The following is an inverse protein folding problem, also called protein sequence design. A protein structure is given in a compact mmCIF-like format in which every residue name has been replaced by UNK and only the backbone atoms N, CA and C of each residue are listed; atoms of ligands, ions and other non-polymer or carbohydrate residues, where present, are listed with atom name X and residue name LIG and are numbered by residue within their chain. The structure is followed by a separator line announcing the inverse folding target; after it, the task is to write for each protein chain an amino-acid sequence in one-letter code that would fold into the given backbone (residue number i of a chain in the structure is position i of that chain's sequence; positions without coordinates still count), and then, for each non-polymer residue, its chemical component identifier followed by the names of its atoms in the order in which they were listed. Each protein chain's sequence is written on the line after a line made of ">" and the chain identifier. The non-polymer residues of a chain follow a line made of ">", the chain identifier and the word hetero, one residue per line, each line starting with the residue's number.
data_IF_463245554068
#
_entry.id   IF_463245554068
#
_cell.length_a   1.000
_cell.length_b   1.000
_cell.length_c   1.000
_cell.angle_alpha   90.00
_cell.angle_beta   90.00
_cell.angle_gamma   90.00
#
_symmetry.space_group_name_H-M   'P 1'
#
loop_
_entity.id
_entity.type
_entity.pdbx_description
1 polymer ?
#
# COMPACT_ATOMS: atom_id res chain seq x y z
N UNK A 1 -4.79 -9.64 13.15
CA UNK A 1 -3.54 -9.45 11.46
C UNK A 1 -2.08 -9.87 12.16
N UNK A 2 -1.81 -9.64 13.66
CA UNK A 2 -0.34 -10.44 13.85
C UNK A 2 -0.07 -11.69 13.40
N UNK A 3 -0.97 -12.86 13.58
CA UNK A 3 -0.72 -13.91 13.53
C UNK A 3 -0.73 -14.20 11.88
N UNK A 4 -1.60 -13.19 11.42
CA UNK A 4 -1.69 -13.76 9.71
C UNK A 4 -0.54 -13.35 9.14
N UNK A 5 0.32 -12.64 9.79
CA UNK A 5 1.57 -11.81 8.75
C UNK A 5 2.91 -12.53 9.62
N UNK A 6 2.98 -13.25 10.64
CA UNK A 6 4.00 -13.63 11.75
C UNK A 6 4.28 -12.94 12.53
N UNK A 7 4.01 -12.26 12.69
CA UNK A 7 4.74 -11.23 13.65
C UNK A 7 4.34 -11.58 15.24
N UNK A 8 6.00 -11.91 15.86
CA UNK A 8 6.01 -12.08 17.26
C UNK A 8 5.03 -10.77 18.10
N UNK A 9 4.47 -11.07 19.60
CA UNK A 9 3.76 -10.29 20.25
C UNK A 9 4.22 -9.39 20.66
N UNK A 10 5.50 -9.26 20.89
CA UNK A 10 6.39 -8.35 21.42
C UNK A 10 7.07 -7.46 20.38
N UNK A 11 6.66 -7.76 18.93
CA UNK A 11 6.91 -6.66 17.90
C UNK A 11 5.71 -6.19 17.06
N UNK A 12 4.43 -6.32 17.85
CA UNK A 12 3.16 -5.93 17.96
C UNK A 12 2.97 -4.51 18.61
N UNK A 13 3.51 -3.26 17.94
CA UNK A 13 3.61 -1.92 18.21
C UNK A 13 2.45 -1.44 18.14
N UNK A 14 0.91 -2.06 17.30
CA UNK A 14 -0.11 -1.42 17.61
C UNK A 14 -1.43 -2.06 18.58
N UNK A 15 -0.49 -2.92 19.18
CA UNK A 15 -2.00 -3.94 20.24
C UNK A 15 -3.20 -3.81 20.36
N UNK A 16 -3.96 -3.25 20.78
CA UNK A 16 -5.20 -3.47 20.20
C UNK A 16 -6.04 -2.39 19.60
N UNK A 17 -4.97 -1.69 18.26
CA UNK A 17 -5.70 -0.73 17.42
C UNK A 17 -7.00 -1.45 16.92
N UNK A 18 -8.06 -0.45 17.06
CA UNK A 18 -8.73 -0.76 16.26
C UNK A 18 -9.11 -1.24 14.60
N UNK A 19 -9.94 -1.82 13.58
CA UNK A 19 -9.66 -2.08 12.68
C UNK A 19 -10.05 -0.87 11.67
N UNK A 20 -9.83 -0.57 11.00
CA UNK A 20 -10.35 1.00 9.92
C UNK A 20 -11.03 0.80 8.21
N UNK A 21 -11.77 1.43 8.53
CA UNK A 21 -12.97 0.74 7.40
C UNK A 21 -12.02 1.80 6.26
N UNK A 22 -11.27 2.45 5.92
CA UNK A 22 -10.85 3.07 5.00
C UNK A 22 -9.67 4.14 5.10
N UNK A 23 -8.64 3.90 4.75
CA UNK A 23 -7.39 4.33 4.96
C UNK A 23 -6.67 4.99 3.76
N UNK A 24 -6.75 6.46 3.80
CA UNK A 24 -6.45 7.64 2.66
C UNK A 24 -5.04 7.84 2.68
N UNK A 25 -4.95 8.38 1.22
CA UNK A 25 -3.13 9.23 1.17
C UNK A 25 -2.91 9.70 2.22
N UNK A 26 -1.69 10.08 2.23
CA UNK A 26 -1.45 10.67 3.74
C UNK A 26 -1.80 10.61 4.85
N UNK A 27 -2.75 9.57 5.38
CA UNK A 27 -3.33 8.93 6.49
C UNK A 27 -2.30 7.91 7.33
N UNK A 28 -2.37 7.19 8.53
CA UNK A 28 -1.48 5.77 8.66
C UNK A 28 -1.98 4.80 8.30
N UNK A 29 -1.27 3.96 8.03
CA UNK A 29 -1.62 2.73 7.90
C UNK A 29 -1.09 1.64 9.22
N UNK A 30 -1.19 0.60 9.30
CA UNK A 30 -0.70 -0.94 9.70
C UNK A 30 0.35 -1.46 8.59
N UNK A 31 1.55 -1.40 8.78
CA UNK A 31 2.78 -2.02 8.61
C UNK A 31 3.15 -3.41 8.31
N UNK A 32 3.93 -4.23 7.74
CA UNK A 32 4.30 -5.70 8.31
C UNK A 32 5.89 -4.68 7.60
N UNK A 33 7.00 -4.68 8.47
CA UNK A 33 8.69 -4.46 7.82
C UNK A 33 9.13 -5.61 8.57
N UNK A 34 10.54 -5.68 8.19
CA UNK A 34 11.78 -6.38 8.90
C UNK A 34 12.44 -5.46 10.12
N UNK A 35 12.95 -5.81 10.84
CA UNK A 35 13.24 -4.85 11.92
C UNK A 35 15.22 -5.01 11.46
N UNK A 36 15.56 -4.39 12.24
CA UNK A 36 17.52 -4.40 11.99
C UNK A 36 17.87 -5.74 12.58
N UNK A 37 16.85 -6.61 12.60
CA UNK A 37 17.53 -8.03 13.16
C UNK A 37 16.82 -8.92 12.20
N UNK A 38 16.25 -8.35 11.62
CA UNK A 38 15.61 -9.46 10.14
C UNK A 38 14.23 -9.83 10.83
N UNK A 39 13.74 -9.73 11.91
CA UNK A 39 12.47 -10.16 12.26
C UNK A 39 11.27 -9.42 11.40
N UNK A 40 9.81 -9.90 11.87
CA UNK A 40 8.63 -9.20 11.29
C UNK A 40 8.41 -8.18 12.30
N UNK A 41 8.04 -6.89 12.06
CA UNK A 41 7.06 -6.08 13.31
C UNK A 41 6.10 -5.40 12.37
N UNK A 42 5.25 -5.18 13.61
CA UNK A 42 3.98 -4.64 13.20
C UNK A 42 3.63 -3.20 13.75
N UNK A 43 4.02 -2.20 12.67
CA UNK A 43 4.49 -0.76 13.02
C UNK A 43 2.94 0.30 12.45
N UNK A 44 3.20 1.34 12.77
CA UNK A 44 1.98 2.32 11.67
C UNK A 44 3.06 3.51 11.50
N UNK A 45 2.76 3.81 9.75
CA UNK A 45 3.96 4.00 8.94
C UNK A 45 2.79 5.21 8.52
N UNK A 46 3.17 6.40 7.98
CA UNK A 46 2.56 7.33 6.87
C UNK A 46 2.45 6.96 5.61
N UNK A 47 1.13 7.49 4.80
CA UNK A 47 1.11 6.98 3.61
C UNK A 47 1.43 7.97 2.43
N UNK A 48 2.60 7.69 1.77
CA UNK A 48 3.02 8.80 0.88
C UNK A 48 4.49 8.81 0.87
N UNK A 49 5.50 8.48 0.36
CA UNK A 49 7.10 9.41 0.16
C UNK A 49 6.88 10.79 -0.02
N UNK A 50 7.30 11.73 0.61
CA UNK A 50 7.03 12.98 0.47
C UNK A 50 8.55 13.85 -0.64
N UNK A 51 8.66 14.66 -1.09
CA UNK A 51 9.46 14.91 -2.06
C UNK A 51 9.61 16.66 -1.69
N UNK A 52 10.55 17.46 -1.59
CA UNK A 52 10.31 18.72 -1.64
C UNK A 52 9.87 19.18 -3.31
N UNK A 53 9.37 20.02 -3.11
CA UNK A 53 8.60 20.89 -3.95
C UNK A 53 8.99 22.29 -4.46
N UNK A 54 9.56 23.08 -5.26
CA UNK A 54 9.85 24.27 -5.60
C UNK A 54 8.81 25.06 -6.88
N UNK A 55 7.81 26.22 -6.08
CA UNK A 55 6.96 26.94 -7.23
C UNK A 55 7.94 27.37 -8.69
N UNK A 56 7.25 26.61 -9.87
CA UNK A 56 7.95 27.23 -10.75
C UNK A 56 7.73 28.56 -11.67
N UNK A 57 7.21 29.45 -10.52
CA UNK A 57 6.40 30.89 -11.09
C UNK A 57 7.92 31.70 -10.38
N UNK A 58 7.81 31.16 -8.62
CA UNK A 58 7.96 31.94 -8.01
C UNK A 58 9.62 31.51 -7.62
N UNK A 59 10.31 30.03 -7.99
CA UNK A 59 11.49 29.33 -7.24
C UNK A 59 11.54 28.98 -5.84
N UNK A 60 10.21 29.77 -5.08
CA UNK A 60 10.41 29.22 -3.50
C UNK A 60 9.63 28.27 -3.31
N UNK A 61 10.24 27.30 -2.15
CA UNK A 61 9.67 26.31 -1.16
C UNK A 61 7.92 26.20 -1.50
N UNK A 62 7.48 25.09 -2.18
CA UNK A 62 5.83 24.96 -1.48
C UNK A 62 5.50 23.49 -0.85
N UNK A 63 4.54 23.49 -0.65
CA UNK A 63 4.55 22.08 -0.05
C UNK A 63 4.80 20.87 -0.79
N UNK A 64 5.61 19.56 0.38
CA UNK A 64 6.27 18.76 -0.90
C UNK A 64 4.78 17.92 -1.31
N UNK A 65 5.24 16.80 -2.17
CA UNK A 65 4.43 16.18 -2.83
C UNK A 65 4.48 14.80 -2.31
N UNK A 66 3.38 14.00 -2.13
CA UNK A 66 3.45 13.15 -1.50
C UNK A 66 3.19 11.69 -2.60
N UNK A 67 3.78 10.62 -2.60
CA UNK A 67 3.83 9.89 -3.60
C UNK A 67 3.24 8.04 -3.32
N UNK A 68 2.22 8.37 -3.06
CA UNK A 68 1.04 7.38 -2.22
C UNK A 68 1.64 5.89 -3.27
N UNK A 69 1.78 5.93 -4.72
CA UNK A 69 1.77 4.53 -5.09
C UNK A 69 3.23 4.55 -6.03
N UNK A 70 4.18 3.57 -5.67
CA UNK A 70 5.63 3.33 -6.99
C UNK A 70 5.10 2.36 -7.87
N UNK A 71 4.98 2.69 -8.78
CA UNK A 71 4.84 1.98 -10.61
C UNK A 71 5.90 0.79 -10.50
N UNK A 72 5.82 -0.34 -10.56
CA UNK A 72 6.26 -1.66 -10.65
C UNK A 72 8.00 -1.25 -11.79
N UNK A 73 7.47 -0.25 -13.34
CA UNK A 73 8.71 -0.07 -14.39
C UNK A 73 9.23 1.18 -13.82
N UNK A 74 8.51 1.31 -12.58
CA UNK A 74 9.74 2.64 -11.85
C UNK A 74 10.86 2.40 -10.74
N UNK A 75 10.49 1.10 -10.00
CA UNK A 75 10.98 0.42 -9.12
C UNK A 75 12.75 0.52 -9.26
N UNK A 76 13.42 -0.02 -10.14
CA UNK A 76 14.77 0.10 -10.59
C UNK A 76 15.48 0.82 -11.03
N UNK A 77 14.35 2.08 -12.17
CA UNK A 77 15.09 3.14 -12.32
C UNK A 77 14.92 4.15 -11.92
N UNK A 78 13.80 4.52 -10.79
CA UNK A 78 13.87 5.84 -10.24
C UNK A 78 14.50 5.82 -8.52
N UNK A 79 15.23 7.14 -8.61
CA UNK A 79 16.21 7.02 -7.15
C UNK A 79 15.64 7.49 -6.38
N UNK A 80 14.23 7.67 -6.31
CA UNK A 80 13.30 7.50 -5.29
C UNK A 80 13.02 6.65 -4.58
N UNK A 81 12.45 5.24 -5.35
CA UNK A 81 12.13 4.01 -4.99
C UNK A 81 13.59 3.25 -4.95
N UNK A 82 14.14 3.12 -5.79
CA UNK A 82 15.46 2.00 -6.19
C UNK A 82 16.03 1.59 -4.72
N UNK A 83 16.15 2.41 -3.81
CA UNK A 83 16.98 2.24 -2.09
C UNK A 83 16.13 1.35 -1.87
N UNK A 84 14.71 2.12 -1.55
CA UNK A 84 13.54 1.50 -0.52
C UNK A 84 12.96 -0.31 -1.12
N UNK A 85 13.12 -0.35 -2.96
CA UNK A 85 12.71 -1.56 -3.27
C UNK A 85 14.53 -2.47 -3.20
N UNK A 86 15.46 -2.53 -2.94
CA UNK A 86 16.61 -3.27 -2.60
C UNK A 86 16.69 -3.89 -1.39
N UNK A 87 16.15 -2.72 -0.37
CA UNK A 87 16.21 -2.98 1.28
C UNK A 87 15.54 -2.88 2.18
N UNK A 88 14.13 -1.83 1.87
CA UNK A 88 12.88 -1.96 2.36
C UNK A 88 11.88 -1.94 2.13
N UNK A 89 11.44 -3.01 1.39
CA UNK A 89 10.33 -3.86 1.15
C UNK A 89 9.90 -3.67 2.34
N UNK A 90 7.96 -3.96 2.35
CA UNK A 90 6.63 -4.30 3.75
C UNK A 90 6.01 -4.76 3.14
N UNK A 91 5.32 -5.66 3.90
CA UNK A 91 3.24 -5.62 3.65
C UNK A 91 2.28 -4.65 4.14
N UNK A 92 1.76 -4.28 3.63
CA UNK A 92 0.25 -3.41 3.92
C UNK A 92 -0.41 -4.35 4.00
N UNK A 93 -1.08 -4.71 5.24
CA UNK A 93 -2.17 -5.23 5.37
C UNK A 93 -3.30 -4.49 4.48
N UNK A 94 -4.84 -5.17 4.00
CA UNK A 94 -6.17 -5.22 3.56
C UNK A 94 -6.81 -5.66 3.35
N UNK A 95 -8.19 -5.77 4.01
CA UNK A 95 -9.21 -6.43 3.36
C UNK A 95 -9.75 -6.02 2.00
N UNK A 96 -9.61 -5.06 1.56
CA UNK A 96 -10.30 -4.53 0.25
C UNK A 96 -9.39 -3.29 0.24
N UNK A 97 -9.82 -2.82 -1.30
CA UNK A 97 -8.92 -1.52 -1.79
C UNK A 97 -10.15 -1.17 -3.19
N UNK A 98 -9.89 0.43 -2.78
CA UNK A 98 -10.96 1.12 -3.29
C UNK A 98 -10.00 1.85 -5.02
N UNK A 99 -10.90 1.96 -5.92
CA UNK A 99 -10.48 2.43 -7.08
C UNK A 99 -11.88 3.11 -7.65
N UNK A 100 -11.54 4.32 -8.47
CA UNK A 100 -12.37 5.46 -8.64
C UNK A 100 -12.36 5.54 -9.93
N UNK A 101 -13.68 5.25 -10.70
CA UNK A 101 -14.72 5.65 -12.12
C UNK A 101 -15.03 7.06 -12.26
N UNK A 102 -15.39 7.66 -13.35
CA UNK A 102 -15.69 8.80 -13.63
C UNK A 102 -15.25 9.35 -12.44
N UNK A 103 -15.66 10.93 -13.24
CA UNK A 103 -15.59 12.16 -12.63
C UNK A 103 -16.71 13.06 -12.72
N UNK A 104 -17.42 13.68 -11.26
CA UNK A 104 -18.33 14.48 -10.84
C UNK A 104 -19.89 13.91 -11.37
N UNK A 105 -20.79 12.81 -11.10
CA UNK A 105 -19.83 11.87 -9.97
C UNK A 105 -19.20 10.89 -10.19
N UNK A 106 -18.63 11.07 -9.27
CA UNK A 106 -17.48 9.86 -9.34
C UNK A 106 -17.53 8.61 -8.93
N UNK A 107 -17.77 7.27 -8.94
CA UNK A 107 -18.39 5.80 -8.25
C UNK A 107 -16.84 5.44 -8.09
N UNK A 108 -16.94 4.84 -6.53
CA UNK A 108 -16.34 4.41 -6.10
C UNK A 108 -16.38 2.46 -6.22
N UNK A 109 -15.35 1.70 -6.32
CA UNK A 109 -15.15 0.84 -6.45
C UNK A 109 -14.35 -0.34 -5.13
N UNK A 110 -15.27 -0.75 -4.29
CA UNK A 110 -13.93 -1.37 -3.61
C UNK A 110 -14.00 -3.08 -3.93
N UNK A 111 -12.61 -3.65 -3.95
CA UNK A 111 -12.23 -4.89 -4.37
C UNK A 111 -11.93 -5.81 -3.21
N UNK A 112 -11.98 -7.18 -3.37
CA UNK A 112 -11.50 -8.08 -1.93
C UNK A 112 -11.59 -8.96 -3.09
N UNK A 113 -10.56 -9.79 -2.37
CA UNK A 113 -10.51 -11.32 -2.57
C UNK A 113 -11.90 -11.77 -2.88
N UNK A 114 -11.43 -13.08 -3.69
CA UNK A 114 -13.47 -13.93 -3.77
C UNK A 114 -13.15 -14.64 -2.73
N UNK A 115 -14.47 -14.97 -2.35
CA UNK A 115 -14.70 -15.70 -0.65
C UNK A 115 -16.31 -15.79 -0.79
N UNK A 116 -16.91 -16.31 -0.10
CA UNK A 116 -18.23 -16.87 0.24
C UNK A 116 -18.96 -15.77 1.11
N UNK A 117 -20.06 -15.05 1.06
CA UNK A 117 -20.87 -13.95 1.82
C UNK A 117 -20.22 -12.75 1.88
N UNK A 118 -20.23 -12.19 2.80
CA UNK A 118 -19.14 -10.10 3.05
C UNK A 118 -18.54 -10.38 3.57
N UNK A 119 -17.22 -11.97 3.59
CA UNK A 119 -16.00 -11.85 3.98
C UNK A 119 -15.22 -11.25 3.46
N UNK A 120 -14.32 -10.66 3.81
CA UNK A 120 -13.02 -9.53 3.51
C UNK A 120 -12.47 -10.68 3.92
N UNK A 121 -11.64 -11.97 3.37
CA UNK A 121 -10.48 -12.64 3.32
C UNK A 121 -8.98 -11.14 3.48
N UNK A 122 -8.60 -11.07 4.69
CA UNK A 122 -7.13 -10.21 4.73
C UNK A 122 -6.21 -10.48 3.68
N UNK A 123 -5.40 -10.17 3.24
CA UNK A 123 -4.25 -10.21 2.55
C UNK A 123 -2.97 -9.08 2.33
N UNK A 124 -1.92 -9.00 1.59
CA UNK A 124 -0.68 -8.09 1.69
C UNK A 124 -0.87 -7.29 0.23
N UNK A 125 -1.00 -5.94 0.14
CA UNK A 125 -0.22 -5.39 -0.78
C UNK A 125 0.98 -5.50 -0.80
N UNK A 126 2.14 -5.56 -1.66
CA UNK A 126 3.85 -5.24 -1.97
C UNK A 126 3.54 -4.08 -1.34
N UNK A 127 4.27 -3.46 -0.33
CA UNK A 127 5.07 -2.09 -0.34
C UNK A 127 6.17 -1.92 -0.11
N UNK A 128 6.59 -0.65 -0.34
CA UNK A 128 7.92 -0.08 0.12
C UNK A 128 8.05 1.23 1.73
N UNK A 129 9.31 0.78 2.55
CA UNK A 129 9.19 2.01 3.46
C UNK A 129 10.45 2.82 3.87
N UNK A 130 10.69 4.12 3.80
CA UNK A 130 11.16 4.55 4.50
C UNK A 130 11.06 5.31 5.63
N UNK A 131 12.91 5.69 6.00
CA UNK A 131 12.46 6.57 7.16
C UNK A 131 12.66 8.35 6.67
N UNK A 132 10.89 8.80 7.04
CA UNK A 132 11.06 10.09 5.67
C UNK A 132 12.28 11.35 6.70
N UNK A 133 12.56 12.50 6.05
CA UNK A 133 13.47 13.36 6.24
C UNK A 133 13.41 14.01 7.22
N UNK A 134 13.82 14.40 8.00
CA UNK A 134 13.27 15.81 9.08
C UNK A 134 12.76 17.58 8.54
N UNK A 135 13.56 17.73 7.12
CA UNK A 135 12.49 19.06 6.58
C UNK A 135 11.27 18.14 6.41
N UNK A 136 10.77 17.61 6.42
CA UNK A 136 9.22 16.95 5.48
C UNK A 136 8.52 16.42 6.38
N UNK A 137 9.10 16.10 7.63
CA UNK A 137 7.98 15.87 8.58
C UNK A 137 6.90 16.31 8.78
N UNK A 138 5.76 16.09 8.97
CA UNK A 138 4.87 16.88 9.28
C UNK A 138 4.51 16.32 11.20
N UNK A 139 4.30 17.25 11.87
CA UNK A 139 4.25 16.91 13.54
C UNK A 139 3.59 15.82 14.21
N UNK A 140 2.59 15.49 12.81
CA UNK A 140 1.81 14.71 13.90
C UNK A 140 1.74 12.91 13.15
N UNK A 141 2.73 12.83 12.08
CA UNK A 141 3.00 11.50 11.35
C UNK A 141 4.23 10.95 11.71
N UNK A 142 4.18 9.51 11.97
CA UNK A 142 4.87 8.64 11.77
C UNK A 142 6.42 9.29 11.12
N UNK A 143 7.75 9.24 11.70
CA UNK A 143 8.63 9.13 11.00
C UNK A 143 9.09 8.50 9.81
N UNK A 144 8.92 7.07 9.81
CA UNK A 144 8.06 6.27 9.01
C UNK A 144 7.09 6.58 8.03
N UNK A 145 7.69 6.30 6.93
CA UNK A 145 6.92 6.49 6.03
C UNK A 145 6.45 5.08 4.61
N UNK A 146 5.54 5.12 4.07
CA UNK A 146 5.50 3.88 3.22
C UNK A 146 4.93 3.95 1.80
N UNK A 147 4.69 3.67 0.98
CA UNK A 147 4.28 3.64 -0.10
C UNK A 147 3.76 1.95 -0.96
N UNK A 148 2.51 2.19 -1.95
CA UNK A 148 2.26 0.85 -2.02
C UNK A 148 2.90 0.30 -3.55
N UNK A 149 3.04 -0.32 -4.01
CA UNK A 149 3.52 -1.30 -5.32
C UNK A 149 2.60 -1.33 -6.26
N UNK A 150 2.35 -0.83 -7.24
CA UNK A 150 1.23 -1.16 -8.41
C UNK A 150 1.96 -1.07 -9.88
N UNK A 151 1.07 -2.30 -9.99
CA UNK A 151 0.99 -3.02 -11.58
C UNK A 151 0.40 -2.52 -12.61
N UNK A 152 0.22 -3.36 -14.11
CA UNK A 152 -0.89 -3.58 -14.35
C UNK A 152 -2.65 -3.50 -13.67
N UNK A 153 -3.71 -3.04 -14.48
CA UNK A 153 -4.62 -4.06 -13.89
C UNK A 153 -5.09 -4.80 -14.48
N UNK A 154 -5.58 -6.43 -13.65
CA UNK A 154 -6.35 -7.22 -14.57
C UNK A 154 -7.68 -7.17 -14.72
N UNK A 155 -8.39 -7.98 -15.84
CA UNK A 155 -9.69 -7.71 -16.39
C UNK A 155 -10.34 -7.14 -15.64
N UNK A 156 -10.61 -7.28 -14.07
CA UNK A 156 -11.80 -6.48 -13.04
C UNK A 156 -11.63 -5.62 -12.92
N UNK A 157 -10.35 -4.78 -12.58
CA UNK A 157 -10.09 -3.84 -12.18
C UNK A 157 -9.84 -2.62 -13.39
N UNK A 158 -9.40 -3.11 -14.69
CA UNK A 158 -8.53 -2.27 -15.47
C UNK A 158 -9.78 -1.48 -16.24
N UNK A 159 -11.26 -1.74 -16.70
CA UNK A 159 -12.52 -0.94 -16.79
C UNK A 159 -12.73 0.24 -15.98
N UNK A 160 -11.89 0.41 -14.65
CA UNK A 160 -12.72 1.01 -13.66
C UNK A 160 -11.53 1.94 -13.69
N UNK A 161 -10.15 1.88 -13.08
CA UNK A 161 -9.10 2.37 -12.97
C UNK A 161 -8.66 3.27 -14.10
N UNK A 162 -8.70 4.23 -14.41
CA UNK A 162 -8.34 5.34 -15.55
C UNK A 162 -7.43 5.08 -16.23
N UNK A 163 -6.07 4.41 -15.45
CA UNK A 163 -4.56 4.69 -16.25
C UNK A 163 -4.47 2.74 -16.37
N UNK A 164 -5.32 2.11 -16.11
CA UNK A 164 -5.44 0.90 -15.79
C UNK A 164 -4.10 0.14 -14.62
N UNK A 165 -4.36 0.73 -13.69
CA UNK A 165 -3.50 0.23 -12.64
C UNK A 165 -3.80 -0.91 -11.47
N UNK A 166 -3.66 -1.54 -10.64
CA UNK A 166 -3.89 -1.80 -9.11
C UNK A 166 -2.97 -1.97 -8.35
N UNK A 167 -3.19 -2.36 -7.08
CA UNK A 167 -1.99 -2.35 -5.98
C UNK A 167 -1.27 -3.96 -6.45
N UNK A 168 0.07 -4.49 -6.28
CA UNK A 168 0.35 -5.48 -6.72
C UNK A 168 0.25 -6.29 -4.64
N UNK A 169 -0.95 -7.01 -5.12
CA UNK A 169 -1.63 -8.15 -4.33
C UNK A 169 -1.06 -9.52 -3.99
N UNK A 170 0.01 -9.69 -2.94
CA UNK A 170 0.63 -11.19 -2.70
C UNK A 170 0.04 -12.08 -2.08
N UNK A 171 0.50 -13.31 -2.16
CA UNK A 171 -0.25 -14.26 -2.07
C UNK A 171 0.43 -14.73 -0.42
N UNK A 172 0.14 -15.22 0.24
CA UNK A 172 0.87 -15.61 1.83
C UNK A 172 1.89 -16.29 1.31
N UNK A 173 2.43 -17.00 0.90
CA UNK A 173 3.64 -17.78 0.59
C UNK A 173 4.71 -16.52 -0.28
N UNK A 174 4.14 -15.90 -0.76
CA UNK A 174 5.27 -14.87 -1.22
C UNK A 174 5.58 -13.57 -0.19
N UNK A 175 5.15 -13.66 1.00
CA UNK A 175 5.24 -12.42 1.71
C UNK A 175 7.56 -12.68 2.26
N UNK A 176 8.03 -13.76 2.65
CA UNK A 176 9.30 -13.74 2.45
C UNK A 176 9.98 -13.22 1.73
N UNK A 177 9.53 -14.34 0.29
CA UNK A 177 10.27 -13.84 -1.04
C UNK A 177 10.46 -12.08 -0.91
N UNK A 178 8.57 -11.91 -0.74
CA UNK A 178 8.71 -9.94 -1.28
C UNK A 178 10.07 -9.41 0.02
N UNK A 179 9.62 -9.88 1.33
CA UNK A 179 10.45 -9.19 2.25
C UNK A 179 12.21 -9.22 2.24
N UNK A 180 12.73 -10.62 2.20
CA UNK A 180 13.57 -10.99 2.22
C UNK A 180 14.53 -11.23 0.76
N UNK A 181 13.83 -12.05 0.17
CA UNK A 181 14.59 -12.47 -1.52
C UNK A 181 14.87 -11.48 -2.07
N UNK A 182 16.11 -12.17 -3.07
CA UNK A 182 16.61 -10.84 -3.90
C UNK A 182 15.56 -10.10 -4.80
N UNK A 183 16.41 -9.12 -5.11
CA UNK A 183 15.67 -8.10 -6.22
C UNK A 183 14.79 -8.80 -7.33
N UNK A 184 15.31 -9.92 -7.91
CA UNK A 184 14.85 -10.92 -9.24
C UNK A 184 14.03 -11.51 -8.43
N UNK A 185 13.67 -12.33 -7.52
CA UNK A 185 12.42 -12.45 -7.01
C UNK A 185 11.61 -11.94 -6.76
N UNK A 186 11.79 -10.60 -5.98
CA UNK A 186 10.87 -10.08 -5.79
C UNK A 186 10.21 -9.14 -6.81
N UNK A 187 11.19 -8.87 -8.13
CA UNK A 187 10.77 -8.68 -9.35
C UNK A 187 9.76 -9.29 -10.13
N UNK A 188 9.84 -10.45 -10.00
CA UNK A 188 9.01 -11.66 -10.59
C UNK A 188 7.87 -11.39 -9.48
N UNK A 189 7.76 -11.04 -8.57
CA UNK A 189 6.12 -10.91 -8.17
C UNK A 189 5.26 -9.71 -8.07
N UNK A 190 5.68 -8.80 -8.92
CA UNK A 190 4.83 -7.26 -9.78
C UNK A 190 3.91 -7.95 -10.54
N UNK A 191 2.59 -8.77 -10.46
CA UNK A 191 1.90 -9.13 -11.54
C UNK A 191 0.86 -8.44 -11.28
N UNK A 192 -0.05 -8.20 -12.20
CA UNK A 192 -1.50 -8.37 -11.69
C UNK A 192 -2.16 -9.84 -10.72
N UNK A 193 -2.90 -9.77 -9.66
CA UNK A 193 -4.11 -10.45 -9.13
C UNK A 193 -4.73 -11.04 -10.26
N UNK A 194 -5.10 -12.87 -10.12
CA UNK A 194 -6.05 -13.57 -11.26
C UNK A 194 -7.23 -12.32 -10.87
N UNK A 195 -7.63 -12.70 -11.70
CA UNK A 195 -9.36 -11.69 -11.89
C UNK A 195 -10.78 -12.40 -11.50
N UNK A 196 -10.42 -13.71 -11.80
CA UNK A 196 -11.29 -15.35 -11.12
C UNK A 196 -11.08 -15.02 -9.33
N UNK A 197 -10.47 -14.41 -9.00
CA UNK A 197 -9.78 -14.64 -7.74
C UNK A 197 -10.16 -13.53 -6.49
N UNK A 198 -10.68 -12.58 -7.14
CA UNK A 198 -10.83 -11.47 -6.55
C UNK A 198 -12.62 -10.74 -7.30
N UNK A 199 -13.52 -9.89 -6.70
CA UNK A 199 -14.88 -9.60 -6.74
C UNK A 199 -14.83 -7.96 -6.28
N UNK A 200 -15.55 -7.30 -6.76
CA UNK A 200 -16.25 -5.99 -6.39
C UNK A 200 -17.34 -5.95 -5.36
N UNK A 201 -16.87 -6.11 -3.93
CA UNK A 201 -17.57 -6.06 -2.98
C UNK A 201 -18.56 -4.50 -2.40
N UNK A 202 -18.15 -3.27 -2.83
CA UNK A 202 -18.87 -2.56 -2.38
C UNK A 202 -18.81 -1.46 -3.69
N UNK A 203 -20.22 -1.07 -4.46
CA UNK A 203 -20.08 0.22 -5.54
C UNK A 203 -20.74 1.53 -4.72
N UNK A 204 -20.50 2.53 -5.23
CA UNK A 204 -21.40 4.00 -5.42
C UNK A 204 -20.57 5.08 -5.24
N UNK A 205 -21.56 6.02 -5.00
CA UNK A 205 -20.90 7.54 -5.59
C UNK A 205 -20.80 7.90 -4.01
N UNK A 206 -19.10 8.18 -3.52
CA UNK A 206 -19.17 8.52 -1.88
C UNK A 206 -18.77 7.69 -1.46
N UNK A 207 -19.02 5.96 -1.83
CA UNK A 207 -18.40 4.77 -0.42
C UNK A 207 -17.17 5.08 -0.25
N UNK A 208 -16.13 5.42 0.41
CA UNK A 208 -15.27 6.19 0.78
C UNK A 208 -14.95 5.28 2.33
N UNK A 209 -15.53 4.20 2.30
CA UNK A 209 -15.13 3.12 3.41
C UNK A 209 -15.59 2.03 3.30
N UNK A 210 -15.15 1.08 3.51
CA UNK A 210 -16.20 -0.39 3.65
C UNK A 210 -15.59 -0.87 4.85
N UNK A 211 -17.00 -0.86 5.41
CA UNK A 211 -17.50 -1.45 6.94
C UNK A 211 -17.33 -2.04 7.46
N UNK A 212 -17.75 -3.57 5.93
CA UNK A 212 -17.75 -4.99 6.13
C UNK A 212 -16.37 -5.09 5.76
N UNK A 213 -15.80 -4.66 5.68
CA UNK A 213 -13.76 -4.79 5.92
C UNK A 213 -13.35 -4.60 7.21
N UNK A 214 -13.78 -4.42 8.16
CA UNK A 214 -13.31 -4.50 10.01
C UNK A 214 -13.18 -6.00 10.42
#
# INVERSE_FOLDING_TARGET
>A
MRQLFDVDASRDHLGNAQPRPGIHPKGTAPVVALDNDGNRELVEMSWGFRTPQVSKRTGKPIKPAAWNNARDDKLMKSGLWKGSFAERRCLVPASSFNETKGQKPATDYWFALAGDGDDRAPFAIAGLWRVEREDLLEPEHPRWVHTMVTTEANDLVRPIHAKGRMPVILRPDDYETWLTGSLDEAAALLRPYPSDEMRIVLQGVGEKRDEAGL
#
